data_IF_589632484501
#
_entry.id   IF_589632484501
#
_cell.length_a   1.000
_cell.length_b   1.000
_cell.length_c   1.000
_cell.angle_alpha   90.00
_cell.angle_beta   90.00
_cell.angle_gamma   90.00
#
_symmetry.space_group_name_H-M   'P 1'
#
loop_
_entity.id
_entity.type
_entity.pdbx_description
1 polymer ?
#
# COMPACT_ATOMS: atom_id res chain seq x y z
N UNK A 1 6.88 -8.34 -14.51
CA UNK A 1 5.88 -7.25 -13.70
C UNK A 1 4.14 -8.14 -14.28
N UNK A 2 4.00 -7.88 -15.58
CA UNK A 2 2.74 -7.38 -16.23
C UNK A 2 2.20 -8.85 -15.67
N UNK A 3 2.57 -9.95 -15.64
CA UNK A 3 1.75 -11.07 -14.86
C UNK A 3 1.74 -10.88 -13.28
N UNK A 4 1.84 -10.21 -12.61
CA UNK A 4 1.44 -10.11 -11.33
C UNK A 4 0.27 -9.07 -11.14
N UNK A 5 0.85 -7.72 -11.84
CA UNK A 5 -0.73 -7.04 -12.48
C UNK A 5 -1.98 -7.49 -12.87
N UNK A 6 -1.84 -8.46 -13.94
CA UNK A 6 -2.87 -9.50 -14.72
C UNK A 6 -3.68 -9.84 -13.45
N UNK A 7 -2.71 -10.83 -12.60
CA UNK A 7 -3.59 -11.25 -11.81
C UNK A 7 -4.07 -10.68 -10.18
N UNK A 8 -3.54 -9.34 -9.98
CA UNK A 8 -4.22 -8.68 -9.25
C UNK A 8 -5.11 -7.82 -9.74
N UNK A 9 -5.37 -7.21 -10.94
CA UNK A 9 -6.28 -7.17 -11.64
C UNK A 9 -7.85 -8.11 -11.71
N UNK A 10 -7.18 -8.88 -11.79
CA UNK A 10 -8.29 -10.55 -12.11
C UNK A 10 -9.01 -10.64 -10.55
N UNK A 11 -8.28 -10.27 -9.65
CA UNK A 11 -8.43 -10.76 -8.62
C UNK A 11 -9.67 -9.28 -7.26
N UNK A 12 -8.84 -8.22 -7.40
CA UNK A 12 -9.23 -6.98 -7.04
C UNK A 12 -10.49 -6.74 -7.42
N UNK A 13 -11.03 -5.68 -7.02
CA UNK A 13 -12.76 -4.53 -7.38
C UNK A 13 -12.62 -3.79 -8.45
N UNK A 14 -13.09 -3.44 -9.22
CA UNK A 14 -13.03 -2.40 -10.54
C UNK A 14 -13.47 -1.32 -9.87
N UNK A 15 -12.17 0.01 -10.52
CA UNK A 15 -12.16 1.13 -9.90
C UNK A 15 -13.54 2.03 -9.53
N UNK A 16 -14.30 1.56 -10.71
CA UNK A 16 -15.87 2.27 -10.43
C UNK A 16 -16.78 1.50 -9.52
N UNK A 17 -15.88 0.63 -8.60
CA UNK A 17 -17.13 -0.04 -7.69
C UNK A 17 -17.07 0.55 -6.72
N UNK A 18 -18.39 1.25 -6.42
CA UNK A 18 -18.72 1.90 -5.00
C UNK A 18 -19.49 0.35 -4.31
N UNK A 19 -19.55 0.90 -2.76
CA UNK A 19 -20.15 -0.33 -1.82
C UNK A 19 -21.58 -0.23 -2.15
N UNK A 20 -21.88 -0.97 -2.84
CA UNK A 20 -23.57 -0.89 -3.94
C UNK A 20 -24.50 -1.76 -2.92
N UNK A 21 -24.49 -1.61 -1.16
CA UNK A 21 -25.45 -1.89 -0.63
C UNK A 21 -25.70 -2.00 0.92
N UNK A 22 -24.49 -1.28 0.89
CA UNK A 22 -24.38 -0.74 2.79
C UNK A 22 -25.12 0.18 3.03
N UNK A 23 -25.74 0.91 3.89
CA UNK A 23 -26.27 2.17 4.38
C UNK A 23 -25.36 3.10 4.43
N UNK A 24 -25.20 4.45 4.07
CA UNK A 24 -24.29 5.28 3.89
C UNK A 24 -23.19 5.53 5.05
N UNK A 25 -21.78 4.98 4.27
CA UNK A 25 -20.81 5.05 5.53
C UNK A 25 -20.88 5.94 6.29
N UNK A 26 -20.70 6.43 7.32
CA UNK A 26 -20.75 7.53 7.82
C UNK A 26 -19.55 7.68 8.18
N UNK A 27 -18.58 6.81 8.39
CA UNK A 27 -16.94 6.88 9.12
C UNK A 27 -16.07 7.58 8.24
N UNK A 28 -15.14 8.23 8.81
CA UNK A 28 -14.10 8.94 8.17
C UNK A 28 -13.80 7.89 7.14
N UNK A 29 -13.37 8.53 6.27
CA UNK A 29 -12.94 7.56 5.03
C UNK A 29 -11.11 7.92 4.78
N UNK A 30 -10.28 7.21 4.43
CA UNK A 30 -9.18 7.09 4.04
C UNK A 30 -8.86 6.71 3.01
N UNK A 31 -8.10 6.83 1.82
CA UNK A 31 -7.31 5.55 0.94
C UNK A 31 -5.67 5.89 0.62
N UNK A 32 -5.43 4.63 0.21
CA UNK A 32 -4.01 4.21 0.66
C UNK A 32 -3.11 3.61 -0.85
N UNK A 33 -2.71 4.30 -1.68
CA UNK A 33 -1.40 3.80 -3.10
C UNK A 33 -1.29 2.75 -2.56
N UNK A 34 -1.18 1.35 -3.06
CA UNK A 34 -0.16 0.32 -2.63
C UNK A 34 0.90 0.43 -4.44
N UNK A 35 1.52 1.29 -4.54
CA UNK A 35 2.31 1.45 -5.95
C UNK A 35 3.17 0.26 -5.91
N UNK A 36 2.86 -0.25 -6.92
CA UNK A 36 4.32 -1.20 -7.60
C UNK A 36 4.97 -0.66 -9.30
N UNK A 37 5.73 -1.22 -8.92
CA UNK A 37 6.88 -0.84 -9.67
C UNK A 37 7.88 -1.99 -10.79
N UNK A 38 8.61 -1.59 -11.48
CA UNK A 38 9.33 -2.29 -12.13
C UNK A 38 11.05 -2.04 -11.94
N UNK A 39 11.63 -2.85 -10.67
CA UNK A 39 12.59 -2.18 -10.03
C UNK A 39 14.04 -2.17 -11.55
N UNK A 40 14.53 -0.80 -11.80
CA UNK A 40 15.54 -0.71 -12.58
C UNK A 40 16.34 -1.48 -12.81
N UNK A 41 17.58 -2.13 -12.02
CA UNK A 41 18.25 -3.31 -11.65
C UNK A 41 17.92 -4.44 -11.81
N UNK A 42 16.63 -5.07 -11.29
CA UNK A 42 16.46 -6.33 -10.81
C UNK A 42 15.56 -6.93 -11.68
N UNK A 43 14.91 -6.23 -12.16
CA UNK A 43 13.36 -6.23 -13.34
C UNK A 43 12.52 -6.79 -12.78
N UNK A 44 12.35 -7.05 -10.90
CA UNK A 44 11.42 -7.48 -10.51
C UNK A 44 10.42 -6.61 -10.03
N UNK A 45 8.92 -7.20 -9.77
CA UNK A 45 8.06 -5.96 -9.36
C UNK A 45 8.57 -5.48 -7.87
N UNK A 46 8.45 -4.45 -7.52
CA UNK A 46 9.00 -3.75 -6.00
C UNK A 46 7.54 -3.20 -5.87
N UNK A 47 7.33 -3.18 -4.15
CA UNK A 47 6.22 -2.01 -3.87
C UNK A 47 7.03 -0.84 -3.07
N UNK A 48 6.57 0.67 -3.22
CA UNK A 48 7.29 1.51 -2.72
C UNK A 48 6.06 1.67 -1.08
N UNK A 49 7.28 2.01 -0.05
CA UNK A 49 6.81 2.62 1.08
C UNK A 49 7.35 3.52 1.64
N UNK A 50 7.08 4.50 2.72
CA UNK A 50 7.51 5.29 3.12
C UNK A 50 7.24 5.18 4.78
N UNK A 51 8.54 5.75 5.54
CA UNK A 51 8.64 5.93 6.92
C UNK A 51 7.87 7.21 7.55
N UNK A 52 7.23 7.52 8.06
CA UNK A 52 6.72 8.55 8.42
C UNK A 52 7.84 9.20 9.54
N UNK A 53 7.82 10.29 10.08
CA UNK A 53 8.92 11.07 11.13
C UNK A 53 8.06 10.70 12.03
N UNK A 54 9.56 10.58 13.35
CA UNK A 54 9.06 10.33 15.16
C UNK A 54 8.07 11.80 15.48
N UNK A 55 8.69 12.68 14.93
CA UNK A 55 7.75 14.05 15.46
C UNK A 55 6.32 14.30 15.27
N UNK A 56 5.58 13.05 14.46
CA UNK A 56 4.06 13.16 14.18
C UNK A 56 3.01 12.40 15.18
N UNK A 57 2.53 13.78 15.19
CA UNK A 57 1.27 13.60 16.62
C UNK A 57 0.36 11.80 16.36
N UNK A 58 0.45 11.96 15.00
CA UNK A 58 -0.10 10.74 14.63
C UNK A 58 1.04 9.57 14.00
N UNK A 59 0.69 7.72 14.40
CA UNK A 59 1.75 7.42 13.49
C UNK A 59 2.81 7.14 13.44
N UNK A 60 3.65 7.95 14.43
CA UNK A 60 5.24 8.72 14.58
C UNK A 60 6.11 7.11 14.03
N UNK A 61 6.83 7.32 13.41
CA UNK A 61 7.81 6.68 13.00
C UNK A 61 7.39 5.12 12.05
N UNK A 62 5.87 5.02 12.13
CA UNK A 62 5.19 3.90 11.26
C UNK A 62 5.70 3.82 9.79
N UNK A 63 5.80 2.42 9.75
CA UNK A 63 6.00 2.29 7.95
C UNK A 63 4.68 2.53 7.61
N UNK A 64 4.41 3.39 6.13
CA UNK A 64 2.97 2.80 5.91
C UNK A 64 3.40 2.93 3.79
N UNK A 65 1.86 3.10 3.17
CA UNK A 65 1.91 3.22 2.03
C UNK A 65 1.38 4.46 1.94
N UNK A 66 1.93 5.40 0.88
CA UNK A 66 1.30 6.89 0.52
C UNK A 66 0.29 6.62 0.59
N UNK A 67 -0.64 8.08 1.51
CA UNK A 67 -2.18 8.27 1.41
C UNK A 67 -2.51 8.70 2.50
N UNK A 68 -4.01 9.16 2.85
CA UNK A 68 -4.15 9.90 3.90
C UNK A 68 -5.98 9.84 3.43
N UNK A 69 -6.03 10.73 4.41
CA UNK A 69 -7.86 10.95 4.37
C UNK A 69 -8.68 11.76 3.02
N UNK A 70 -9.37 11.07 2.76
CA UNK A 70 -10.70 11.80 2.02
C UNK A 70 -10.76 13.16 2.19
N UNK A 71 -10.18 14.09 1.11
CA UNK A 71 -11.08 15.97 1.12
C UNK A 71 -12.03 15.77 0.16
N UNK A 72 -12.75 17.13 0.49
CA UNK A 72 -14.31 17.46 -0.59
C UNK A 72 -13.61 18.11 -1.59
N UNK A 73 -12.19 18.05 -2.04
CA UNK A 73 -11.63 18.13 -3.50
C UNK A 73 -11.56 15.77 -4.18
N UNK A 74 -11.85 15.84 -3.36
CA UNK A 74 -11.74 14.01 -3.87
C UNK A 74 -13.27 13.45 -4.73
N UNK A 75 -14.21 14.23 -4.57
CA UNK A 75 -15.73 14.03 -4.66
C UNK A 75 -16.04 12.37 -4.38
N UNK A 76 -15.37 11.94 -3.15
CA UNK A 76 -15.76 10.95 -2.43
C UNK A 76 -15.01 9.42 -3.15
N UNK A 77 -13.98 10.06 -4.17
CA UNK A 77 -13.60 8.88 -5.21
C UNK A 77 -12.13 8.00 -4.36
N UNK A 78 -11.91 7.24 -3.97
CA UNK A 78 -10.80 6.59 -3.32
C UNK A 78 -9.67 7.21 -3.89
N UNK A 79 -9.76 6.48 -5.61
CA UNK A 79 -8.38 6.59 -6.08
C UNK A 79 -7.96 8.39 -6.26
N UNK A 80 -8.75 9.36 -6.40
CA UNK A 80 -8.39 10.89 -6.70
C UNK A 80 -7.79 10.60 -5.09
N UNK A 81 -8.02 10.45 -4.19
CA UNK A 81 -7.34 10.79 -2.57
C UNK A 81 -6.39 9.92 -2.74
N UNK A 82 -6.07 8.62 -3.17
CA UNK A 82 -4.63 7.82 -3.04
C UNK A 82 -3.39 8.88 -4.07
N UNK A 83 -4.09 9.40 -5.34
CA UNK A 83 -3.22 9.92 -5.71
C UNK A 83 -3.10 11.45 -5.63
N UNK A 84 -3.77 12.12 -5.32
CA UNK A 84 -3.72 13.14 -4.70
C UNK A 84 -2.52 13.19 -3.27
N UNK A 85 -2.80 12.72 -2.47
CA UNK A 85 -1.94 12.10 -1.18
C UNK A 85 -0.33 11.56 -1.59
N UNK A 86 -0.30 11.06 -2.53
CA UNK A 86 1.12 10.29 -3.15
C UNK A 86 1.91 11.06 -3.72
N UNK A 87 1.30 12.67 -4.72
CA UNK A 87 1.98 13.42 -5.18
C UNK A 87 2.17 14.45 -4.20
N UNK A 88 1.67 14.45 -3.00
CA UNK A 88 1.80 15.60 -1.97
C UNK A 88 2.52 14.62 -0.91
N UNK A 89 2.98 13.27 -0.93
CA UNK A 89 4.16 13.03 0.19
C UNK A 89 5.31 12.77 -0.61
N UNK A 90 5.61 11.78 -1.89
CA UNK A 90 6.25 11.27 -2.45
C UNK A 90 6.38 12.18 -4.10
N UNK A 91 5.98 13.22 -4.18
CA UNK A 91 5.91 13.89 -5.50
C UNK A 91 5.54 12.81 -6.67
N UNK A 92 5.27 11.64 -6.62
CA UNK A 92 4.78 11.12 -8.36
C UNK A 92 3.47 11.56 -8.59
N UNK A 93 3.69 12.30 -9.88
CA UNK A 93 2.77 13.06 -10.21
C UNK A 93 1.64 11.98 -10.51
N UNK A 94 -0.06 12.27 -11.04
CA UNK A 94 -0.94 11.15 -11.58
C UNK A 94 -0.83 10.55 -12.70
N UNK A 95 -0.15 11.02 -13.85
CA UNK A 95 0.06 10.93 -14.94
C UNK A 95 1.26 9.79 -15.07
N UNK A 96 1.99 9.56 -14.21
CA UNK A 96 2.92 8.76 -13.81
C UNK A 96 2.49 7.24 -13.33
N UNK A 97 0.83 7.19 -12.59
CA UNK A 97 0.46 6.09 -11.99
C UNK A 97 -1.08 5.51 -13.25
N UNK A 98 -0.59 4.30 -12.99
CA UNK A 98 -1.76 3.69 -13.62
C UNK A 98 -2.57 2.54 -12.33
N UNK A 99 -3.88 2.98 -12.10
CA UNK A 99 -4.52 2.36 -11.07
C UNK A 99 -4.80 0.97 -11.91
N UNK A 100 -5.19 -0.04 -11.15
CA UNK A 100 -5.22 -1.26 -11.52
C UNK A 100 -6.97 -1.70 -11.43
N UNK A 101 -6.86 -1.48 -9.44
CA UNK A 101 -7.83 -2.07 -8.68
C UNK A 101 -8.16 -1.34 -7.27
N UNK A 102 -9.21 -1.58 -6.76
CA UNK A 102 -9.61 -1.01 -5.56
C UNK A 102 -9.97 -2.36 -4.54
N UNK A 103 -8.49 -3.00 -3.55
CA UNK A 103 -8.58 -3.66 -2.61
C UNK A 103 -10.22 -3.55 -1.76
N UNK A 104 -10.23 -4.41 -0.59
CA UNK A 104 -11.88 -4.54 0.16
C UNK A 104 -10.96 -3.02 0.83
N UNK A 105 -12.29 -2.53 1.31
CA UNK A 105 -11.82 -1.52 2.60
C UNK A 105 -11.82 -1.91 3.47
N UNK A 106 -10.52 -1.45 4.86
CA UNK A 106 -10.34 -2.25 6.35
C UNK A 106 -10.72 -0.89 7.32
N UNK A 107 -11.20 -1.33 8.48
CA UNK A 107 -11.35 -0.37 8.95
C UNK A 107 -10.09 -0.45 10.26
N UNK A 108 -9.85 0.69 10.23
CA UNK A 108 -8.44 0.71 11.33
C UNK A 108 -8.90 0.78 13.08
N UNK A 109 -8.42 0.58 13.55
CA UNK A 109 -8.47 1.34 15.29
C UNK A 109 -8.88 2.36 15.28
N UNK A 110 -9.00 3.25 15.09
CA UNK A 110 -9.17 4.43 15.03
C UNK A 110 -11.06 4.62 14.32
N UNK A 111 -11.29 3.23 14.18
CA UNK A 111 -12.42 3.99 13.26
C UNK A 111 -12.71 4.60 11.76
N UNK A 112 -11.56 4.40 11.11
CA UNK A 112 -11.00 5.14 9.72
C UNK A 112 -11.20 4.09 8.71
N UNK A 113 -12.17 4.15 8.23
CA UNK A 113 -12.23 3.42 6.55
C UNK A 113 -11.23 3.43 5.87
N UNK A 114 -10.46 2.78 5.48
CA UNK A 114 -8.62 2.58 4.94
C UNK A 114 -9.49 1.63 3.46
N UNK A 115 -9.87 2.72 1.94
CA UNK A 115 -9.28 2.18 0.76
C UNK A 115 -7.97 1.71 0.34
N UNK A 116 -7.32 0.56 0.20
CA UNK A 116 -6.41 0.35 0.07
C UNK A 116 -6.28 0.34 -2.39
N UNK A 117 -5.59 1.50 -3.13
CA UNK A 117 -5.73 1.35 -4.27
C UNK A 117 -4.59 0.58 -4.91
N UNK A 118 -4.25 -0.31 -5.67
CA UNK A 118 -3.39 -0.86 -6.29
C UNK A 118 -2.93 -0.17 -7.78
N UNK A 119 -2.05 0.15 -7.69
CA UNK A 119 -1.34 1.05 -8.61
C UNK A 119 -0.02 0.58 -9.26
N UNK A 120 0.09 0.64 -10.56
CA UNK A 120 1.49 0.52 -11.17
C UNK A 120 2.35 2.14 -11.24
N UNK A 121 3.57 2.15 -11.06
CA UNK A 121 3.95 3.26 -11.35
C UNK A 121 4.85 3.08 -12.64
N UNK A 122 4.38 4.10 -13.97
CA UNK A 122 4.69 3.56 -15.41
C UNK A 122 6.63 3.71 -15.10
N UNK A 123 7.08 3.24 -16.09
CA UNK A 123 8.39 3.32 -16.27
C UNK A 123 8.71 3.93 -17.00
N UNK A 124 10.60 4.54 -17.72
CA UNK A 124 11.08 3.68 -16.45
C UNK A 124 10.84 5.21 -15.13
N UNK A 125 11.22 4.35 -14.28
CA UNK A 125 10.73 4.35 -12.24
C UNK A 125 12.04 4.54 -12.07
N UNK A 126 12.69 5.46 -11.05
CA UNK A 126 13.51 4.82 -10.03
C UNK A 126 13.66 5.75 -8.65
N UNK A 127 13.56 5.14 -7.33
CA UNK A 127 13.18 5.50 -6.65
C UNK A 127 14.35 6.57 -6.16
N UNK A 128 15.61 6.74 -6.86
CA UNK A 128 16.03 7.38 -5.94
C UNK A 128 16.37 8.86 -6.51
N UNK A 129 15.84 8.77 -7.76
CA UNK A 129 15.94 10.31 -8.70
C UNK A 129 14.45 10.58 -8.64
N UNK A 130 13.25 10.19 -8.84
CA UNK A 130 11.94 9.95 -9.42
C UNK A 130 10.99 10.94 -8.28
N UNK A 131 11.72 10.77 -6.68
CA UNK A 131 10.91 10.79 -6.11
C UNK A 131 11.12 12.52 -5.38
N UNK A 132 10.00 13.47 -5.29
CA UNK A 132 10.72 14.30 -4.09
C UNK A 132 9.63 14.18 -2.88
N UNK A 133 10.68 13.84 -1.81
CA UNK A 133 9.75 13.48 -0.44
C UNK A 133 9.20 15.07 0.49
N UNK A 134 7.84 14.97 1.22
CA UNK A 134 7.54 15.84 1.55
C UNK A 134 7.76 16.13 3.01
N UNK A 135 9.13 16.60 3.62
CA UNK A 135 9.81 16.58 5.08
C UNK A 135 8.94 16.05 6.58
N UNK A 136 7.84 17.03 6.04
CA UNK A 136 6.71 17.14 7.24
C UNK A 136 5.67 15.82 7.19
N UNK A 137 5.84 14.77 6.42
CA UNK A 137 5.35 13.77 6.52
C UNK A 137 5.99 12.27 6.23
N UNK A 138 7.17 12.47 5.37
CA UNK A 138 8.07 11.29 5.13
C UNK A 138 9.65 11.47 5.46
N UNK A 139 10.07 10.69 6.51
CA UNK A 139 11.07 10.61 6.61
C UNK A 139 12.12 10.05 5.42
N UNK A 140 11.73 8.64 5.02
CA UNK A 140 12.37 8.27 4.31
C UNK A 140 11.68 7.26 3.02
N UNK A 141 11.55 7.22 1.79
CA UNK A 141 11.05 6.38 1.40
C UNK A 141 12.09 4.85 0.70
N UNK A 142 11.93 3.80 0.58
CA UNK A 142 12.44 2.43 -0.13
C UNK A 142 10.99 1.73 -0.38
N UNK A 143 11.91 0.85 -1.20
CA UNK A 143 10.92 -0.19 -1.95
C UNK A 143 11.59 -1.61 -1.19
N UNK A 144 10.51 -2.95 -1.27
CA UNK A 144 10.38 -4.08 -1.39
C UNK A 144 10.11 -5.04 -2.21
N UNK A 145 11.18 -5.81 -2.99
CA UNK A 145 10.27 -6.87 -3.50
C UNK A 145 9.02 -7.43 -3.26
N UNK A 146 8.04 -7.59 -4.44
CA UNK A 146 6.82 -7.77 -3.66
C UNK A 146 6.95 -9.22 -3.02
N UNK A 147 7.71 -10.17 -3.67
CA UNK A 147 7.49 -11.66 -3.23
C UNK A 147 7.88 -12.10 -1.81
N UNK A 148 8.82 -10.81 -1.11
CA UNK A 148 9.67 -11.10 0.01
C UNK A 148 8.05 -10.91 0.95
N UNK A 149 7.10 -10.71 0.60
CA UNK A 149 5.74 -10.47 1.89
C UNK A 149 5.12 -11.69 1.30
N UNK A 150 5.16 -12.73 0.20
CA UNK A 150 4.77 -14.15 -0.37
C UNK A 150 5.16 -14.90 0.34
N UNK A 151 6.80 -15.01 1.02
CA UNK A 151 6.94 -15.49 1.44
C UNK A 151 6.84 -15.58 2.65
N UNK A 152 5.88 -16.53 3.45
CA UNK A 152 5.73 -16.88 4.98
C UNK A 152 6.59 -17.19 5.78
N UNK A 153 8.26 -17.45 5.64
CA UNK A 153 9.36 -17.51 6.24
C UNK A 153 9.78 -16.03 6.57
N UNK A 154 9.53 -15.12 5.94
CA UNK A 154 9.74 -13.42 5.93
C UNK A 154 8.92 -12.81 7.29
N UNK A 155 7.92 -13.72 7.49
CA UNK A 155 6.96 -13.33 8.45
C UNK A 155 8.09 -13.53 10.13
N UNK A 156 8.13 -12.12 10.85
CA UNK A 156 9.20 -12.53 11.82
C UNK A 156 8.43 -12.63 13.09
N UNK A 157 6.91 -12.26 13.13
CA UNK A 157 5.87 -12.22 14.21
C UNK A 157 4.53 -12.34 13.58
N UNK A 158 4.24 -13.22 14.19
CA UNK A 158 2.22 -13.27 14.27
C UNK A 158 1.88 -13.22 15.34
N UNK A 159 0.61 -12.54 15.59
CA UNK A 159 -0.18 -12.46 16.73
C UNK A 159 -1.87 -12.14 16.06
N UNK A 160 -2.53 -13.18 16.85
CA UNK A 160 -3.66 -13.03 16.83
C UNK A 160 -4.33 -12.07 17.65
N UNK A 161 -5.47 -11.63 16.97
CA UNK A 161 -6.29 -10.18 17.36
C UNK A 161 -7.66 -10.83 17.51
N UNK A 162 -8.80 -10.17 18.10
CA UNK A 162 -10.17 -10.58 17.90
C UNK A 162 -10.26 -9.04 17.88
N UNK A 163 -10.96 -9.02 17.00
CA UNK A 163 -11.41 -7.63 16.50
C UNK A 163 -12.89 -7.77 15.56
N UNK A 164 -13.88 -6.97 16.15
CA UNK A 164 -15.16 -6.93 16.22
C UNK A 164 -15.69 -8.38 15.67
N UNK A 165 -15.32 -9.31 16.46
CA UNK A 165 -15.82 -10.91 16.20
C UNK A 165 -15.42 -11.76 15.59
N UNK A 166 -14.27 -11.15 15.05
CA UNK A 166 -13.70 -11.78 13.90
C UNK A 166 -11.75 -11.83 14.38
N UNK A 167 -11.40 -13.29 14.26
CA UNK A 167 -10.38 -13.44 14.46
C UNK A 167 -9.10 -12.65 13.13
N UNK A 168 -8.22 -11.64 13.41
CA UNK A 168 -7.53 -11.16 12.56
C UNK A 168 -5.74 -12.00 12.56
N UNK A 169 -4.93 -12.33 11.75
CA UNK A 169 -3.38 -12.42 12.12
C UNK A 169 -2.97 -11.36 11.37
N UNK A 170 -2.35 -10.28 12.80
CA UNK A 170 -1.50 -9.46 12.79
C UNK A 170 0.16 -10.14 12.11
N UNK A 171 0.57 -9.49 11.19
CA UNK A 171 1.60 -9.71 10.63
C UNK A 171 2.35 -8.34 11.07
N UNK A 172 3.84 -9.16 11.67
CA UNK A 172 5.24 -7.80 11.17
C UNK A 172 6.57 -8.64 10.38
N UNK A 173 6.95 -7.58 9.27
CA UNK A 173 8.24 -7.92 8.87
C UNK A 173 9.00 -7.07 9.41
N UNK A 174 10.37 -7.66 9.03
CA UNK A 174 12.07 -6.61 9.40
C UNK A 174 12.24 -6.69 7.82
N UNK A 175 12.25 -5.68 7.00
CA UNK A 175 13.17 -5.45 5.84
C UNK A 175 14.51 -4.65 6.17
N UNK A 176 15.93 -5.04 5.65
CA UNK A 176 17.04 -4.42 5.43
C UNK A 176 16.90 -3.92 3.67
N UNK A 177 16.85 -2.39 3.68
CA UNK A 177 17.03 -1.95 2.43
C UNK A 177 18.55 -2.22 2.12
N UNK A 178 18.46 -2.78 0.49
CA UNK A 178 19.90 -2.93 0.31
C UNK A 178 20.60 -1.61 0.13
N UNK A 179 19.77 -0.77 -0.92
CA UNK A 179 20.63 0.73 -0.80
C UNK A 179 21.00 1.84 0.18
N UNK A 180 20.71 1.43 1.42
CA UNK A 180 20.79 2.33 2.74
C UNK A 180 21.61 1.35 3.96
N UNK A 181 21.30 0.30 3.92
CA UNK A 181 21.44 -0.91 4.91
C UNK A 181 20.69 -0.63 6.03
N UNK A 182 19.43 0.49 6.29
CA UNK A 182 18.93 0.52 7.08
C UNK A 182 17.48 -0.46 7.01
N UNK A 183 17.29 -0.71 8.45
CA UNK A 183 16.00 -1.77 8.84
C UNK A 183 15.12 -1.00 8.91
N UNK A 184 14.02 -1.46 8.22
CA UNK A 184 12.77 -0.67 8.57
C UNK A 184 11.69 -2.24 8.80
N UNK A 185 10.54 -2.04 10.23
CA UNK A 185 9.64 -2.40 10.85
C UNK A 185 8.12 -2.42 10.28
N UNK A 186 7.63 -3.34 9.18
CA UNK A 186 6.57 -3.23 8.44
C UNK A 186 5.33 -4.22 9.46
N UNK A 187 4.52 -3.52 9.85
CA UNK A 187 3.62 -4.27 10.73
C UNK A 187 1.78 -3.64 10.64
N UNK A 188 1.00 -4.29 11.07
CA UNK A 188 -0.17 -3.73 11.29
C UNK A 188 -1.29 -3.47 10.10
N UNK A 189 -1.91 -2.56 9.44
CA UNK A 189 -2.67 -2.33 8.27
C UNK A 189 -1.87 -2.53 7.45
N UNK A 190 -0.38 -1.76 7.13
CA UNK A 190 0.35 -2.15 5.76
C UNK A 190 0.73 -3.54 5.57
N UNK A 191 0.86 -4.11 6.79
CA UNK A 191 1.95 -5.14 6.40
C UNK A 191 0.63 -6.64 6.23
N UNK A 192 -0.83 -6.06 6.65
CA UNK A 192 -1.97 -7.23 6.44
C UNK A 192 -2.10 -6.78 4.80
N UNK A 193 -2.64 -5.79 3.88
CA UNK A 193 -2.28 -5.15 2.92
C UNK A 193 -1.82 -5.79 2.12
N UNK A 194 -0.35 -5.54 2.41
CA UNK A 194 0.77 -6.02 0.78
C UNK A 194 0.80 -7.32 0.99
N UNK A 195 0.50 -8.27 2.55
CA UNK A 195 0.79 -9.47 2.44
C UNK A 195 -0.29 -9.98 1.52
N UNK A 196 -1.46 -9.69 1.62
CA UNK A 196 -2.71 -10.03 0.82
C UNK A 196 -2.40 -9.94 -0.89
N UNK A 197 -2.01 -8.94 -1.01
CA UNK A 197 -1.51 -8.40 -2.28
C UNK A 197 -0.27 -9.54 -2.97
N UNK A 198 0.18 -9.47 -2.50
CA UNK A 198 1.49 -10.75 -2.60
C UNK A 198 0.91 -11.71 -2.78
N UNK A 199 0.35 -12.34 -1.68
CA UNK A 199 -0.41 -13.73 -2.11
C UNK A 199 -1.04 -13.63 -3.57
N UNK A 200 -1.54 -12.78 -4.17
CA UNK A 200 -2.41 -12.56 -4.75
C UNK A 200 -1.65 -12.35 -6.33
N UNK A 201 -0.47 -11.79 -5.92
CA UNK A 201 0.47 -11.61 -7.09
C UNK A 201 1.35 -12.79 -7.72
N UNK A 202 1.57 -13.26 -6.01
CA UNK A 202 2.88 -14.66 -6.61
C UNK A 202 2.32 -16.15 -6.63
N UNK A 203 0.62 -15.99 -6.09
CA UNK A 203 0.20 -17.57 -5.86
C UNK A 203 0.64 -18.20 -7.63
N UNK A 204 0.83 -19.20 -7.42
CA UNK A 204 1.42 -20.02 -8.75
C UNK A 204 0.21 -21.11 -9.25
N UNK A 205 -0.62 -21.27 -8.02
CA UNK A 205 -1.82 -22.23 -8.27
C UNK A 205 -3.25 -21.86 -8.93
N UNK A 206 -3.41 -20.11 -8.92
CA UNK A 206 -4.79 -19.75 -9.47
C UNK A 206 -4.51 -19.89 -11.48
N UNK A 207 -3.51 -19.96 -11.95
CA UNK A 207 -3.33 -20.26 -13.15
C UNK A 207 -3.45 -21.34 -14.30
N UNK A 208 -4.32 -22.12 -13.72
CA UNK A 208 -4.88 -23.91 -13.99
C UNK A 208 -5.96 -23.66 -14.14
#
# INVERSE_FOLDING_TARGET
MDYHIERIRSYGRPLDATFSNAQPDERPKASVLVPLFEHSETKRTHVLLTKRPENLKSHPGQVCFPGGRQEEGDLGDDVLTALRETKEEVGVDHERIDPICKWNSIESVNGLCVTPVVARIKPPFNIQSDLTLCPREVEAAFSVPIEFFANEKNVAERKEIDWKGGKFTMRTYYYTCSSSGREFKIWGLTAGIIHHVAQVACDEQAAS
#
